data_IF_690588427741
#
_entry.id   IF_690588427741
#
_cell.length_a   1.000
_cell.length_b   1.000
_cell.length_c   1.000
_cell.angle_alpha   90.00
_cell.angle_beta   90.00
_cell.angle_gamma   90.00
#
_symmetry.space_group_name_H-M   'P 1'
#
loop_
_entity.id
_entity.type
_entity.pdbx_description
1 polymer ?
#
# COMPACT_ATOMS: atom_id res chain seq x y z
N UNK A 1 -27.12 -13.04 3.06
CA UNK A 1 -26.93 -11.64 3.10
C UNK A 1 -24.91 -11.54 2.92
N UNK A 2 -24.75 -10.66 1.61
CA UNK A 2 -23.46 -10.39 1.46
C UNK A 2 -22.85 -9.75 2.86
N UNK A 3 -21.81 -10.19 2.88
CA UNK A 3 -20.51 -9.65 3.95
C UNK A 3 -20.50 -8.23 3.24
N UNK A 4 -20.50 -7.29 4.03
CA UNK A 4 -19.76 -6.05 3.65
C UNK A 4 -18.35 -5.85 3.36
N UNK A 5 -17.79 -5.15 2.26
CA UNK A 5 -16.07 -5.63 2.08
C UNK A 5 -15.30 -4.57 3.88
N UNK A 6 -14.48 -5.39 4.07
CA UNK A 6 -14.02 -4.47 5.32
C UNK A 6 -12.47 -4.00 5.01
N UNK A 7 -11.80 -2.74 5.09
CA UNK A 7 -10.93 -2.28 4.90
C UNK A 7 -10.27 -1.71 5.79
N UNK A 8 -8.75 -1.83 5.63
CA UNK A 8 -7.78 -1.60 6.44
C UNK A 8 -7.65 -0.02 6.06
N UNK A 9 -7.52 0.95 7.01
CA UNK A 9 -7.53 2.45 6.21
C UNK A 9 -6.32 2.76 7.08
N UNK A 10 -6.05 3.78 5.98
CA UNK A 10 -4.23 4.22 5.97
C UNK A 10 -4.24 5.86 6.22
N UNK A 11 -3.44 6.64 6.65
CA UNK A 11 -2.86 7.89 6.61
C UNK A 11 -1.83 8.34 5.82
N UNK A 12 -2.34 8.81 4.84
CA UNK A 12 -1.22 9.16 4.50
C UNK A 12 -0.94 11.13 4.13
N UNK A 13 0.12 11.47 4.70
CA UNK A 13 -0.25 13.08 5.41
C UNK A 13 -1.89 13.56 5.31
N UNK A 14 -2.61 14.56 5.21
CA UNK A 14 -3.49 14.65 5.96
C UNK A 14 -5.45 13.73 5.02
N UNK A 15 -4.48 12.98 4.07
CA UNK A 15 -5.90 12.28 3.50
C UNK A 15 -5.93 10.50 3.89
N UNK A 16 -6.76 9.87 3.91
CA UNK A 16 -7.41 9.02 4.37
C UNK A 16 -7.30 7.98 3.40
N UNK A 17 -6.59 7.30 3.28
CA UNK A 17 -7.05 5.69 1.88
C UNK A 17 -7.19 4.61 2.49
N UNK A 18 -7.64 3.34 2.03
CA UNK A 18 -8.15 2.09 2.55
C UNK A 18 -7.87 1.29 1.03
N UNK A 19 -7.26 -0.01 1.97
CA UNK A 19 -7.03 -1.03 0.91
C UNK A 19 -7.86 -1.95 1.61
N UNK A 20 -8.91 -3.13 0.55
CA UNK A 20 -9.47 -4.30 1.03
C UNK A 20 -8.63 -5.13 2.15
N UNK A 21 -9.10 -5.59 3.08
CA UNK A 21 -8.43 -6.60 4.15
C UNK A 21 -7.71 -7.68 3.50
N UNK A 22 -8.58 -8.26 2.66
CA UNK A 22 -7.76 -9.30 2.32
C UNK A 22 -6.64 -9.54 1.46
N UNK A 23 -6.27 -7.91 1.34
CA UNK A 23 -4.49 -8.03 0.75
C UNK A 23 -3.67 -7.93 1.66
N UNK A 24 -4.28 -7.60 2.96
CA UNK A 24 -3.74 -7.13 3.52
C UNK A 24 -2.86 -8.43 4.71
N UNK A 25 -2.07 -8.72 5.02
CA UNK A 25 -1.21 -10.19 5.44
C UNK A 25 -0.99 -9.68 7.17
N UNK A 26 -0.21 -8.15 7.33
CA UNK A 26 0.53 -8.01 8.34
C UNK A 26 0.53 -6.52 8.13
N UNK A 27 0.59 -5.82 9.34
CA UNK A 27 1.03 -4.43 9.85
C UNK A 27 2.26 -4.78 10.74
N UNK A 28 3.42 -4.09 10.48
CA UNK A 28 4.44 -3.99 10.89
C UNK A 28 4.90 -2.52 11.84
N UNK A 29 5.45 -2.47 12.74
CA UNK A 29 6.44 -1.05 13.29
C UNK A 29 7.63 -1.05 12.41
N UNK A 30 7.74 0.17 12.14
CA UNK A 30 9.09 0.69 11.29
C UNK A 30 10.20 -0.43 12.23
N UNK A 31 11.28 -0.82 11.25
CA UNK A 31 12.42 -1.94 11.43
C UNK A 31 13.22 -1.31 10.33
N UNK A 32 14.52 -1.49 10.63
CA UNK A 32 15.90 -1.30 9.27
C UNK A 32 15.37 -1.73 8.70
N UNK A 33 15.42 -0.80 6.78
CA UNK A 33 15.32 -1.15 5.70
C UNK A 33 17.08 -1.40 5.01
N UNK A 34 17.02 -2.64 4.29
CA UNK A 34 18.30 -2.86 3.84
C UNK A 34 18.08 -2.15 2.63
N UNK A 35 19.18 -0.81 2.09
CA UNK A 35 18.68 0.06 0.94
C UNK A 35 19.37 -1.19 -0.08
N UNK A 36 18.60 -0.80 -1.62
CA UNK A 36 19.10 -1.40 -2.78
C UNK A 36 19.50 -0.58 -3.60
N UNK A 37 21.13 -0.65 -3.92
CA UNK A 37 21.16 0.41 -5.35
C UNK A 37 20.75 0.23 -6.25
N UNK A 38 20.05 1.75 -6.57
CA UNK A 38 20.05 2.15 -7.94
C UNK A 38 18.51 2.19 -7.90
N UNK A 39 17.81 1.61 -7.04
CA UNK A 39 16.05 1.24 -6.64
C UNK A 39 15.31 2.48 -7.61
N UNK A 40 14.63 2.31 -7.75
CA UNK A 40 13.32 3.47 -8.38
C UNK A 40 13.44 4.18 -6.84
N UNK A 41 12.86 5.18 -7.22
CA UNK A 41 12.57 6.28 -5.82
C UNK A 41 11.78 6.13 -5.34
N UNK A 42 11.14 5.17 -4.97
CA UNK A 42 9.52 4.53 -4.37
C UNK A 42 10.24 3.53 -3.98
N UNK A 43 11.01 3.09 -4.42
CA UNK A 43 11.41 1.51 -3.01
C UNK A 43 11.65 1.97 -2.48
N UNK A 44 11.94 1.78 -0.78
CA UNK A 44 13.30 2.28 0.10
C UNK A 44 13.68 1.13 -0.05
N UNK A 45 13.73 0.02 -0.24
CA UNK A 45 14.28 -1.42 0.40
C UNK A 45 13.86 -2.58 0.23
N UNK A 46 14.29 -3.46 1.59
CA UNK A 46 14.15 -4.57 1.97
C UNK A 46 14.06 -5.27 3.24
N UNK A 47 13.29 -5.10 3.71
CA UNK A 47 12.98 -5.52 5.22
C UNK A 47 13.34 -7.20 5.18
N UNK A 48 13.37 -7.62 6.84
CA UNK A 48 13.42 -9.21 7.09
C UNK A 48 12.06 -9.39 7.80
N UNK A 49 10.88 -10.02 7.54
CA UNK A 49 10.17 -10.64 8.04
C UNK A 49 10.24 -12.27 8.24
N UNK A 50 10.44 -13.01 9.19
CA UNK A 50 10.56 -14.19 9.18
C UNK A 50 11.95 -15.35 9.25
N UNK A 51 12.76 -14.35 8.42
CA UNK A 51 13.77 -14.99 7.50
C UNK A 51 13.17 -14.73 5.59
N UNK A 52 12.10 -13.87 5.75
CA UNK A 52 12.18 -13.52 3.94
C UNK A 52 12.47 -12.30 3.68
N UNK A 53 12.80 -12.11 2.58
CA UNK A 53 13.58 -10.42 2.29
C UNK A 53 11.89 -10.21 1.41
N UNK A 54 11.57 -8.67 2.07
CA UNK A 54 10.32 -8.37 1.55
C UNK A 54 10.62 -6.85 0.87
N UNK A 55 10.42 -6.31 -0.37
CA UNK A 55 10.52 -5.19 -0.68
C UNK A 55 9.67 -4.35 -0.29
N UNK A 56 9.84 -2.73 0.54
CA UNK A 56 9.28 -1.71 0.46
C UNK A 56 8.73 -0.58 -0.11
N UNK A 57 7.81 -0.74 -0.34
CA UNK A 57 7.75 1.18 -1.36
C UNK A 57 6.98 1.81 -0.62
N UNK A 58 7.32 3.27 -0.30
CA UNK A 58 6.75 4.27 0.19
C UNK A 58 5.56 4.64 -0.77
N UNK A 59 4.30 4.43 0.16
CA UNK A 59 3.42 4.94 -0.27
C UNK A 59 3.26 6.77 -0.60
N UNK A 60 3.64 7.52 0.05
CA UNK A 60 3.99 8.96 -0.56
C UNK A 60 4.59 9.02 -1.80
N UNK A 61 5.50 8.51 -2.17
CA UNK A 61 6.07 8.52 -2.79
C UNK A 61 5.86 7.72 -4.34
N UNK A 62 4.89 6.71 -3.82
CA UNK A 62 3.96 6.06 -4.92
C UNK A 62 3.11 7.18 -5.41
N UNK A 63 2.38 7.84 -4.41
CA UNK A 63 1.39 8.73 -4.77
C UNK A 63 1.35 9.83 -5.38
N UNK A 64 3.03 10.08 -5.58
CA UNK A 64 3.57 11.35 -5.94
C UNK A 64 3.59 12.34 -5.16
N UNK A 65 3.67 12.28 -3.87
CA UNK A 65 3.60 12.95 -2.81
C UNK A 65 5.54 12.86 -2.09
N UNK A 66 5.23 14.11 -1.31
CA UNK A 66 6.65 14.42 -1.06
C UNK A 66 6.77 13.61 0.58
N UNK A 67 8.43 12.85 0.55
CA UNK A 67 8.27 11.99 1.17
C UNK A 67 8.55 12.94 2.66
N UNK A 68 8.26 12.04 3.64
CA UNK A 68 8.25 12.42 5.25
C UNK A 68 9.30 11.45 6.14
N UNK A 69 9.79 11.99 7.30
CA UNK A 69 10.65 11.19 8.45
C UNK A 69 9.66 10.39 9.23
N UNK A 70 10.25 9.10 9.50
CA UNK A 70 9.43 8.19 10.12
C UNK A 70 8.76 8.43 11.63
N UNK A 71 7.69 8.63 12.14
CA UNK A 71 7.15 9.11 13.60
C UNK A 71 6.66 7.80 14.00
N UNK A 72 6.52 8.03 15.19
CA UNK A 72 6.09 6.82 16.38
C UNK A 72 5.20 6.20 15.89
N UNK A 73 3.89 6.81 14.68
CA UNK A 73 2.61 6.72 13.92
C UNK A 73 2.91 5.53 13.07
N UNK A 74 4.02 5.74 12.11
CA UNK A 74 4.68 5.24 10.98
C UNK A 74 4.53 3.80 10.68
N UNK A 75 4.18 2.91 10.03
CA UNK A 75 3.63 1.80 9.64
C UNK A 75 4.02 0.58 8.20
N UNK A 76 4.38 -0.61 8.43
CA UNK A 76 4.90 -1.04 7.22
C UNK A 76 3.63 -2.37 7.03
N UNK A 77 2.84 -2.11 6.24
CA UNK A 77 1.59 -2.44 5.87
C UNK A 77 2.38 -3.86 4.86
N UNK A 78 2.05 -5.03 4.87
CA UNK A 78 3.02 -6.00 3.96
C UNK A 78 1.13 -6.88 3.14
N UNK A 79 1.33 -6.28 2.22
CA UNK A 79 0.53 -6.67 1.56
C UNK A 79 0.70 -8.23 0.44
N UNK A 80 -0.56 -9.34 0.24
CA UNK A 80 -0.51 -9.39 -1.38
C UNK A 80 -0.72 -8.75 -2.76
N UNK A 81 -0.10 -8.79 -3.63
CA UNK A 81 -0.51 -8.01 -4.72
C UNK A 81 -0.75 -9.34 -6.01
N UNK A 82 -1.18 -9.04 -7.08
CA UNK A 82 -1.49 -9.59 -7.88
C UNK A 82 -0.24 -9.40 -9.24
N UNK A 83 0.99 -10.13 -9.16
CA UNK A 83 1.65 -10.11 -10.21
C UNK A 83 1.57 -10.12 -11.85
N UNK A 84 2.18 -10.21 -12.63
CA UNK A 84 2.47 -10.96 -14.14
C UNK A 84 1.84 -12.24 -14.14
N UNK A 85 3.14 -13.20 -13.32
CA UNK A 85 2.89 -14.70 -13.09
C UNK A 85 2.63 -15.25 -11.93
N UNK A 86 2.63 -14.42 -10.65
CA UNK A 86 2.80 -14.83 -9.36
C UNK A 86 2.12 -13.83 -8.51
N UNK A 87 1.32 -14.02 -6.99
CA UNK A 87 1.26 -13.25 -6.11
C UNK A 87 2.83 -12.68 -5.73
N UNK A 88 2.77 -11.53 -5.77
CA UNK A 88 3.80 -10.80 -4.61
C UNK A 88 3.52 -10.21 -3.32
N UNK A 89 4.55 -10.69 -2.70
CA UNK A 89 4.27 -10.35 -1.39
C UNK A 89 5.52 -8.89 -1.27
N UNK A 90 4.25 -7.42 -1.06
CA UNK A 90 5.62 -5.99 -0.57
C UNK A 90 4.93 -5.55 0.77
N UNK A 91 6.05 -5.00 1.04
CA UNK A 91 5.56 -3.68 2.56
C UNK A 91 5.52 -2.20 1.70
N UNK A 92 4.31 -2.02 2.15
CA UNK A 92 4.21 -0.35 1.49
C UNK A 92 3.96 -0.02 3.46
N UNK A 93 5.01 1.30 3.16
CA UNK A 93 4.80 2.03 4.30
C UNK A 93 4.10 3.04 4.19
N UNK A 94 3.21 3.06 5.20
CA UNK A 94 2.33 4.32 5.39
C UNK A 94 2.47 5.56 6.71
N UNK A 95 1.85 6.28 6.51
CA UNK A 95 2.62 7.51 7.72
C UNK A 95 1.54 7.23 9.13
N UNK A 96 0.58 6.68 8.84
CA UNK A 96 -0.44 5.27 10.13
C UNK A 96 -0.89 4.77 9.07
N UNK A 97 -1.09 3.57 10.43
CA UNK A 97 -2.76 3.03 9.89
C UNK A 97 -3.91 3.05 10.88
N UNK A 98 -5.25 3.25 10.60
CA UNK A 98 -6.56 3.33 11.67
C UNK A 98 -6.84 2.37 11.84
N UNK A 99 -7.96 1.75 11.39
CA UNK A 99 -8.39 0.70 11.91
C UNK A 99 -8.76 -0.37 10.47
N UNK A 100 -9.82 -1.25 11.11
CA UNK A 100 -10.19 -2.81 9.96
C UNK A 100 -11.40 -1.55 10.51
N UNK A 101 -12.10 -1.62 9.42
CA UNK A 101 -13.70 -1.16 9.39
C UNK A 101 -14.51 -1.50 8.00
N UNK A 102 -15.46 -1.23 8.33
CA UNK A 102 -15.96 -1.19 6.69
C UNK A 102 -16.50 0.51 6.56
N UNK A 103 -17.03 0.88 4.83
CA UNK A 103 -17.27 2.47 4.76
C UNK A 103 -18.59 2.64 4.83
N UNK A 104 -18.80 4.22 4.99
CA UNK A 104 -20.30 4.20 5.24
C UNK A 104 -21.94 3.24 4.14
N UNK A 105 -20.90 3.35 3.06
CA UNK A 105 -21.70 2.54 2.27
C UNK A 105 -21.20 1.61 1.51
N UNK A 106 -22.31 0.53 0.82
CA UNK A 106 -20.99 -0.87 0.63
C UNK A 106 -20.61 0.18 -0.93
N UNK A 107 -21.52 0.79 -1.42
CA UNK A 107 -20.97 1.38 -3.24
C UNK A 107 -20.01 2.00 -3.07
N UNK A 108 -18.82 2.56 -3.84
CA UNK A 108 -17.81 3.22 -3.71
C UNK A 108 -18.46 4.35 -5.25
N UNK A 109 -17.72 5.69 -4.81
CA UNK A 109 -18.22 6.60 -5.89
C UNK A 109 -17.07 6.13 -7.03
N UNK A 110 -17.62 6.77 -8.15
CA UNK A 110 -16.49 6.52 -9.57
C UNK A 110 -15.34 8.24 -8.89
N UNK A 111 -13.87 7.87 -8.92
CA UNK A 111 -13.12 9.09 -8.89
C UNK A 111 -13.65 9.94 -9.93
N UNK A 112 -13.15 11.48 -9.86
CA UNK A 112 -13.85 12.67 -10.65
C UNK A 112 -13.09 12.51 -12.08
N UNK A 113 -13.77 12.67 -12.91
CA UNK A 113 -13.29 12.84 -14.48
C UNK A 113 -13.06 14.27 -14.83
N UNK A 114 -11.78 14.70 -14.33
CA UNK A 114 -11.77 15.98 -14.05
C UNK A 114 -11.25 16.13 -15.77
N UNK A 115 -10.04 15.51 -16.20
CA UNK A 115 -9.56 15.58 -17.78
C UNK A 115 -9.06 14.20 -18.33
N UNK A 116 -8.30 14.77 -19.45
CA UNK A 116 -8.00 13.27 -20.35
C UNK A 116 -6.86 12.85 -19.95
N UNK A 117 -6.08 14.00 -19.01
CA UNK A 117 -4.39 13.52 -18.95
C UNK A 117 -4.52 12.93 -17.46
N UNK A 118 -5.58 13.01 -16.47
CA UNK A 118 -5.51 12.55 -15.46
C UNK A 118 -6.11 11.43 -15.34
N UNK A 119 -5.07 10.19 -14.80
CA UNK A 119 -5.61 8.83 -14.80
C UNK A 119 -5.90 8.55 -13.34
N UNK A 120 -6.72 7.77 -13.19
CA UNK A 120 -6.85 7.66 -11.65
C UNK A 120 -7.98 5.95 -12.10
N UNK A 121 -6.85 5.07 -12.71
CA UNK A 121 -6.80 4.02 -12.58
C UNK A 121 -6.71 2.90 -11.07
N UNK A 122 -5.50 3.53 -10.96
CA UNK A 122 -4.95 2.87 -8.94
C UNK A 122 -5.87 3.57 -8.10
N UNK A 123 -6.98 4.28 -8.69
CA UNK A 123 -8.05 4.53 -7.55
C UNK A 123 -9.19 3.33 -7.76
N UNK A 124 -10.01 2.64 -6.89
CA UNK A 124 -10.94 1.57 -7.06
C UNK A 124 -12.45 2.45 -7.05
N UNK A 125 -12.02 3.53 -6.07
CA UNK A 125 -13.29 4.61 -5.92
C UNK A 125 -13.29 5.19 -4.80
N UNK A 126 -14.48 6.03 -4.48
CA UNK A 126 -13.95 7.09 -3.30
C UNK A 126 -15.59 6.32 -2.57
N UNK A 127 -15.18 6.23 -1.05
CA UNK A 127 -16.11 5.79 -0.11
C UNK A 127 -15.83 7.15 1.11
N UNK A 128 -16.66 7.09 2.29
CA UNK A 128 -16.88 7.67 3.25
C UNK A 128 -16.79 6.52 4.38
N UNK A 129 -16.06 7.65 5.46
CA UNK A 129 -16.06 6.81 7.01
C UNK A 129 -16.53 7.91 7.77
N UNK A 130 -17.56 7.76 8.54
CA UNK A 130 -18.65 9.05 9.30
C UNK A 130 -18.41 10.03 8.74
N UNK A 131 -18.64 9.87 7.04
CA UNK A 131 -18.57 11.26 6.69
C UNK A 131 -18.02 11.85 6.31
N UNK A 132 -16.33 11.49 6.57
CA UNK A 132 -15.32 11.77 5.91
C UNK A 132 -14.50 11.11 4.44
N UNK A 133 -13.91 11.79 3.38
CA UNK A 133 -13.96 11.21 2.37
C UNK A 133 -12.68 10.03 2.49
N UNK A 134 -13.15 8.89 2.16
CA UNK A 134 -11.96 7.28 2.09
C UNK A 134 -11.34 7.12 0.68
N UNK A 135 -10.03 7.63 0.03
CA UNK A 135 -9.90 7.15 -1.21
C UNK A 135 -9.74 5.51 -1.17
N UNK A 136 -10.23 4.50 -1.48
CA UNK A 136 -9.59 3.24 -1.87
C UNK A 136 -9.14 2.98 -3.13
N UNK A 137 -7.79 2.19 -2.80
CA UNK A 137 -6.99 1.89 -3.73
C UNK A 137 -6.44 0.66 -4.07
N UNK A 138 -6.52 0.60 -5.31
CA UNK A 138 -6.74 -0.61 -6.28
C UNK A 138 -5.02 -0.63 -6.63
N UNK A 139 -4.35 -1.63 -5.35
CA UNK A 139 -3.16 -1.48 -4.94
C UNK A 139 -2.59 -2.37 -6.29
N UNK A 140 -3.06 -3.68 -6.78
CA UNK A 140 -2.86 -4.33 -8.05
C UNK A 140 -2.45 -3.40 -9.04
N UNK A 141 -3.34 -2.12 -9.13
CA UNK A 141 -3.15 -1.21 -10.60
C UNK A 141 -2.10 0.21 -9.95
N UNK A 142 -2.37 0.35 -8.73
CA UNK A 142 -1.07 1.23 -8.44
C UNK A 142 0.45 0.79 -8.26
N UNK A 143 0.54 -0.73 -8.42
CA UNK A 143 1.41 -1.18 -8.20
C UNK A 143 2.69 -1.88 -9.93
N UNK A 144 1.20 -1.79 -10.66
CA UNK A 144 1.66 -2.97 -11.65
C UNK A 144 2.60 -2.23 -12.43
N UNK A 145 3.45 -0.62 -12.55
CA UNK A 145 4.20 -0.64 -12.95
C UNK A 145 5.42 -0.25 -12.43
N UNK A 146 5.41 -0.62 -11.28
CA UNK A 146 6.55 -0.62 -9.96
C UNK A 146 7.45 -1.77 -10.85
N UNK A 147 8.63 -1.59 -10.39
CA UNK A 147 9.53 -2.47 -10.61
C UNK A 147 9.68 -3.06 -9.41
N UNK A 148 9.28 -3.98 -9.17
CA UNK A 148 9.45 -4.72 -7.83
C UNK A 148 10.21 -5.79 -7.78
N UNK A 149 10.74 -6.45 -6.94
CA UNK A 149 12.07 -7.58 -6.41
C UNK A 149 11.17 -8.33 -6.27
N UNK A 150 11.29 -10.22 -6.62
CA UNK A 150 10.40 -10.84 -6.04
C UNK A 150 10.50 -11.47 -4.71
N UNK A 151 10.41 -11.29 -3.61
CA UNK A 151 10.37 -11.72 -2.09
C UNK A 151 11.08 -13.15 -2.13
N UNK A 152 12.17 -13.09 -1.72
CA UNK A 152 13.02 -14.27 -0.81
C UNK A 152 13.29 -14.47 -0.03
N UNK A 153 13.54 -16.16 0.09
CA UNK A 153 14.14 -15.90 1.78
C UNK A 153 15.78 -15.48 1.67
N UNK A 154 15.30 -15.07 2.76
CA UNK A 154 17.14 -13.82 3.26
C UNK A 154 18.30 -14.96 3.03
N UNK A 155 18.01 -16.27 3.39
CA UNK A 155 19.28 -17.28 2.63
C UNK A 155 19.68 -17.98 1.78
N UNK A 156 18.69 -17.47 0.70
CA UNK A 156 19.09 -17.73 -0.45
C UNK A 156 19.99 -16.86 -1.29
N UNK A 157 19.91 -15.49 -0.30
CA UNK A 157 21.21 -14.33 -0.79
C UNK A 157 22.45 -14.28 -0.81
N UNK A 158 22.71 -15.28 0.20
CA UNK A 158 23.54 -16.06 0.58
C UNK A 158 24.72 -16.81 -0.20
N UNK A 159 25.49 -15.79 -1.22
CA UNK A 159 26.12 -16.72 -2.57
C UNK A 159 27.75 -16.25 -2.49
#
# INVERSE_FOLDING_TARGET
>A
MAERTQYVTLGVAKEIFAAPVEKVQEILDMRPIARLPQAPVNLLGMIDVRGQGIPVLDLRLTLGLEPAEDTENTRIVVLSIVGPDKELTIGLRADRVFEVTVLDQDELDPPPAISASWQAHSIAGIGRRNGAFVTVIDLDRLLAGVDVPASRPIADRAA
#
